data_IF_849915706790
#
_entry.id   IF_849915706790
#
_cell.length_a   1.000
_cell.length_b   1.000
_cell.length_c   1.000
_cell.angle_alpha   90.00
_cell.angle_beta   90.00
_cell.angle_gamma   90.00
#
_symmetry.space_group_name_H-M   'P 1'
#
loop_
_entity.id
_entity.type
_entity.pdbx_description
1 polymer ?
#
# COMPACT_ATOMS: atom_id res chain seq x y z
N UNK A 1 -15.04 55.24 20.09
CA UNK A 1 -14.46 56.25 19.18
C UNK A 1 -15.77 56.61 18.38
N UNK A 2 -16.70 57.71 17.84
CA UNK A 2 -17.29 58.07 17.04
C UNK A 2 -16.98 57.19 15.84
N UNK A 3 -18.10 56.68 15.29
CA UNK A 3 -18.12 55.38 14.14
C UNK A 3 -17.79 56.74 12.85
N UNK A 4 -16.75 56.17 11.89
CA UNK A 4 -16.16 57.60 10.86
C UNK A 4 -17.45 56.60 9.75
N UNK A 5 -18.50 57.82 9.16
CA UNK A 5 -19.04 57.23 8.39
C UNK A 5 -18.50 56.45 6.59
N UNK A 6 -19.18 55.78 6.33
CA UNK A 6 -18.89 55.04 5.29
C UNK A 6 -18.43 55.81 4.22
N UNK A 7 -17.01 56.17 3.55
CA UNK A 7 -16.96 57.24 2.75
C UNK A 7 -17.91 57.01 1.36
N UNK A 8 -18.27 57.74 0.69
CA UNK A 8 -19.40 57.74 -0.80
C UNK A 8 -18.97 56.72 -1.81
N UNK A 9 -17.74 56.64 -1.78
CA UNK A 9 -17.50 55.54 -2.61
C UNK A 9 -17.34 53.82 -2.40
N UNK A 10 -17.81 53.60 -0.53
CA UNK A 10 -17.83 52.46 -0.16
C UNK A 10 -19.68 52.10 -0.56
N UNK A 11 -20.17 53.13 0.18
CA UNK A 11 -21.61 53.48 -0.05
C UNK A 11 -21.95 52.74 -1.62
N UNK A 12 -21.19 53.27 -2.59
CA UNK A 12 -21.60 52.90 -4.26
C UNK A 12 -21.35 52.34 -4.65
N UNK A 13 -20.31 51.73 -3.73
CA UNK A 13 -20.00 49.99 -3.78
C UNK A 13 -20.62 48.91 -3.35
N UNK A 14 -21.53 49.30 -1.91
CA UNK A 14 -22.63 48.45 -2.05
C UNK A 14 -23.66 48.32 -2.57
N UNK A 15 -24.16 49.63 -3.17
CA UNK A 15 -25.61 49.87 -3.35
C UNK A 15 -25.06 49.12 -5.35
N UNK A 16 -24.23 49.13 -5.86
CA UNK A 16 -23.65 48.52 -7.34
C UNK A 16 -23.83 46.69 -6.87
N UNK A 17 -23.05 46.21 -5.79
CA UNK A 17 -23.11 45.11 -5.22
C UNK A 17 -24.43 44.44 -5.14
N UNK A 18 -25.49 45.39 -4.43
CA UNK A 18 -26.55 44.91 -4.21
C UNK A 18 -27.93 45.21 -5.78
N UNK A 19 -26.92 45.75 -6.40
CA UNK A 19 -27.99 45.58 -7.57
C UNK A 19 -27.41 44.25 -8.56
N UNK A 20 -25.94 44.33 -8.91
CA UNK A 20 -25.24 43.37 -9.32
C UNK A 20 -25.87 41.97 -9.09
N UNK A 21 -25.98 41.53 -7.43
CA UNK A 21 -26.02 40.51 -6.55
C UNK A 21 -27.94 39.84 -6.46
N UNK A 22 -29.01 40.82 -7.31
CA UNK A 22 -29.80 40.59 -7.23
C UNK A 22 -30.29 39.62 -8.42
N UNK A 23 -30.75 38.37 -8.21
CA UNK A 23 -30.79 37.88 -9.40
C UNK A 23 -31.43 38.07 -10.67
N UNK A 24 -32.83 39.13 -10.63
CA UNK A 24 -33.40 39.32 -11.51
C UNK A 24 -32.83 41.01 -12.04
N UNK A 25 -31.62 41.31 -11.85
CA UNK A 25 -30.92 42.08 -12.33
C UNK A 25 -29.80 41.57 -13.64
N UNK A 26 -30.39 42.21 -14.74
CA UNK A 26 -29.88 42.31 -16.06
C UNK A 26 -30.15 40.84 -16.55
N UNK A 27 -31.24 40.23 -15.92
CA UNK A 27 -31.76 38.55 -17.07
C UNK A 27 -32.53 39.35 -18.59
N UNK A 28 -32.92 40.24 -18.40
CA UNK A 28 -33.75 40.84 -19.63
C UNK A 28 -32.05 41.38 -20.62
N UNK A 29 -31.18 41.66 -19.88
CA UNK A 29 -30.03 42.17 -21.06
C UNK A 29 -30.00 41.03 -22.18
N UNK A 30 -29.42 41.08 -23.48
CA UNK A 30 -29.12 40.56 -24.20
C UNK A 30 -27.19 40.00 -23.78
N UNK A 31 -26.87 38.55 -24.02
CA UNK A 31 -25.77 37.84 -23.40
C UNK A 31 -24.79 38.99 -23.09
N UNK A 32 -24.65 39.15 -24.55
CA UNK A 32 -23.14 39.98 -24.68
C UNK A 32 -23.03 41.66 -23.58
N UNK A 33 -24.26 41.82 -23.49
CA UNK A 33 -24.80 43.53 -22.38
C UNK A 33 -24.57 42.97 -20.78
N UNK A 34 -24.71 41.76 -20.92
CA UNK A 34 -24.93 41.15 -19.83
C UNK A 34 -23.58 40.59 -19.30
N UNK A 35 -22.74 40.17 -19.69
CA UNK A 35 -21.24 39.87 -19.67
C UNK A 35 -20.38 41.09 -19.66
N UNK A 36 -20.35 42.44 -20.57
CA UNK A 36 -19.76 43.56 -20.50
C UNK A 36 -20.30 44.42 -19.01
N UNK A 37 -21.65 44.19 -18.42
CA UNK A 37 -21.75 44.64 -17.32
C UNK A 37 -21.36 43.74 -16.20
N UNK A 38 -21.22 42.36 -16.15
CA UNK A 38 -20.55 41.54 -14.92
C UNK A 38 -18.98 41.94 -14.75
N UNK A 39 -18.37 41.93 -16.18
CA UNK A 39 -16.83 42.50 -16.43
C UNK A 39 -16.81 43.79 -15.76
N UNK A 40 -17.45 44.74 -16.51
CA UNK A 40 -17.40 46.20 -15.40
C UNK A 40 -17.61 46.18 -14.00
N UNK A 41 -18.53 45.46 -13.33
CA UNK A 41 -19.12 45.30 -12.13
C UNK A 41 -17.48 44.56 -11.74
N UNK A 42 -16.92 43.37 -11.85
CA UNK A 42 -15.87 42.91 -11.37
C UNK A 42 -14.41 43.88 -11.23
N UNK A 43 -13.92 44.69 -12.22
CA UNK A 43 -13.32 45.66 -12.04
C UNK A 43 -13.54 46.97 -11.23
N UNK A 44 -14.73 47.07 -11.00
CA UNK A 44 -15.20 48.56 -10.11
C UNK A 44 -15.23 47.93 -8.80
N UNK A 45 -15.48 46.51 -8.13
CA UNK A 45 -15.52 46.14 -7.26
C UNK A 45 -14.31 45.38 -6.42
N UNK A 46 -13.40 45.51 -7.34
CA UNK A 46 -11.95 44.40 -6.96
C UNK A 46 -11.66 45.01 -5.24
N UNK A 47 -11.11 43.57 -4.70
CA UNK A 47 -11.00 44.03 -3.08
C UNK A 47 -12.11 44.23 -2.72
N UNK A 48 -13.35 44.54 -2.73
CA UNK A 48 -14.23 44.48 -2.06
C UNK A 48 -15.34 43.62 -1.84
N UNK A 49 -15.47 42.62 -2.64
CA UNK A 49 -16.32 41.44 -2.66
C UNK A 49 -16.03 40.06 -1.79
N UNK A 50 -16.95 39.25 -1.41
CA UNK A 50 -16.76 38.56 -0.79
C UNK A 50 -16.66 36.97 -1.37
N UNK A 51 -15.85 36.22 -0.90
CA UNK A 51 -15.84 34.90 -1.46
C UNK A 51 -16.50 34.22 -2.57
N UNK A 52 -18.00 34.35 -1.57
CA UNK A 52 -19.25 33.48 -2.51
C UNK A 52 -20.10 34.42 -3.43
N UNK A 53 -19.75 35.98 -3.40
CA UNK A 53 -20.08 36.99 -4.21
C UNK A 53 -19.08 37.07 -5.63
N UNK A 54 -17.55 36.86 -5.30
CA UNK A 54 -16.63 36.47 -6.71
C UNK A 54 -17.05 35.39 -7.42
N UNK A 55 -17.57 34.04 -6.53
CA UNK A 55 -17.95 32.82 -7.30
C UNK A 55 -18.60 33.03 -7.85
N UNK A 56 -20.23 33.63 -7.47
CA UNK A 56 -21.46 33.94 -8.14
C UNK A 56 -21.19 35.14 -9.11
N UNK A 57 -20.56 35.98 -9.38
CA UNK A 57 -20.10 36.80 -10.26
C UNK A 57 -19.66 36.04 -11.39
N UNK A 58 -18.10 35.48 -11.05
CA UNK A 58 -17.48 34.26 -12.15
C UNK A 58 -18.60 33.45 -12.96
N UNK A 59 -19.56 32.76 -12.17
CA UNK A 59 -20.22 31.90 -12.75
C UNK A 59 -21.49 32.42 -13.71
N UNK A 60 -21.74 33.56 -12.97
CA UNK A 60 -22.99 34.36 -14.02
C UNK A 60 -22.21 34.61 -15.35
N UNK A 61 -21.05 35.57 -15.24
CA UNK A 61 -19.93 36.31 -16.22
C UNK A 61 -19.67 35.19 -17.47
N UNK A 62 -19.60 33.70 -17.31
CA UNK A 62 -19.14 32.85 -18.16
C UNK A 62 -20.66 32.14 -18.20
N UNK A 63 -21.26 31.61 -17.96
CA UNK A 63 -22.70 31.42 -18.73
C UNK A 63 -23.10 32.54 -19.44
N UNK A 64 -23.00 33.86 -19.14
CA UNK A 64 -23.07 35.02 -20.36
C UNK A 64 -22.61 34.55 -21.22
N UNK A 65 -20.87 34.41 -21.10
CA UNK A 65 -20.40 34.25 -22.47
C UNK A 65 -20.47 33.45 -23.33
N UNK A 66 -20.95 32.23 -22.61
CA UNK A 66 -21.52 30.60 -22.87
C UNK A 66 -22.64 31.06 -24.18
N UNK A 67 -23.67 32.27 -23.31
CA UNK A 67 -24.98 32.82 -24.44
C UNK A 67 -24.83 33.54 -25.43
N UNK A 68 -23.60 34.07 -25.77
CA UNK A 68 -23.11 34.87 -27.25
C UNK A 68 -23.19 33.81 -28.07
N UNK A 69 -24.40 34.41 -28.90
CA UNK A 69 -25.23 34.26 -30.69
C UNK A 69 -23.99 35.29 -31.48
N UNK A 70 -23.13 34.69 -31.70
CA UNK A 70 -22.21 36.29 -32.68
C UNK A 70 -22.75 36.29 -34.26
N UNK A 71 -23.71 35.17 -34.46
CA UNK A 71 -24.69 35.83 -35.64
C UNK A 71 -25.85 36.78 -35.22
N UNK A 72 -26.11 36.53 -33.94
CA UNK A 72 -26.69 37.43 -33.66
C UNK A 72 -26.75 39.15 -33.40
N UNK A 73 -25.65 38.92 -32.52
CA UNK A 73 -24.76 40.50 -32.54
C UNK A 73 -24.21 41.05 -33.92
N UNK A 74 -23.75 39.66 -34.99
CA UNK A 74 -23.83 40.58 -36.31
C UNK A 74 -24.65 41.05 -36.75
N UNK A 75 -26.11 40.26 -36.62
CA UNK A 75 -27.32 40.97 -37.47
C UNK A 75 -27.53 42.52 -36.51
N UNK A 76 -28.08 41.86 -35.28
CA UNK A 76 -27.77 43.82 -34.65
C UNK A 76 -27.31 44.72 -34.89
N UNK A 77 -25.98 44.55 -35.17
CA UNK A 77 -25.06 45.94 -35.85
C UNK A 77 -25.19 46.07 -36.88
N UNK A 78 -25.32 45.30 -37.80
CA UNK A 78 -25.81 45.90 -39.10
C UNK A 78 -26.96 46.13 -39.17
N UNK A 79 -28.06 45.87 -38.43
CA UNK A 79 -29.39 46.71 -38.63
C UNK A 79 -28.98 47.69 -37.81
N UNK A 80 -28.43 48.04 -36.88
CA UNK A 80 -28.13 49.47 -36.42
C UNK A 80 -27.34 50.29 -37.22
N UNK A 81 -26.03 49.95 -38.22
CA UNK A 81 -25.56 50.36 -39.19
C UNK A 81 -26.64 50.85 -40.35
N UNK A 82 -27.18 50.02 -40.89
CA UNK A 82 -28.35 50.46 -41.65
C UNK A 82 -29.29 51.58 -41.63
N UNK A 83 -29.73 51.56 -40.01
CA UNK A 83 -30.38 52.77 -39.56
C UNK A 83 -29.41 53.56 -39.67
N UNK A 84 -28.43 54.01 -39.16
CA UNK A 84 -27.92 54.99 -39.15
C UNK A 84 -26.84 55.39 -40.90
N UNK A 85 -27.65 54.78 -41.84
CA UNK A 85 -27.04 55.27 -42.96
C UNK A 85 -25.43 54.43 -43.41
N UNK A 86 -25.09 53.36 -42.44
CA UNK A 86 -23.64 52.51 -42.87
C UNK A 86 -23.48 51.51 -43.48
N UNK A 87 -22.84 50.99 -44.48
CA UNK A 87 -22.44 49.88 -44.47
C UNK A 87 -22.89 48.42 -43.66
N UNK A 88 -23.24 47.09 -44.35
CA UNK A 88 -22.88 46.36 -43.58
C UNK A 88 -21.30 45.88 -42.89
N UNK A 89 -21.24 45.51 -41.85
CA UNK A 89 -19.87 44.68 -41.83
C UNK A 89 -20.53 43.36 -42.61
N UNK A 90 -19.86 43.01 -43.61
CA UNK A 90 -19.20 41.68 -44.51
C UNK A 90 -18.39 40.47 -43.90
N UNK A 91 -17.10 41.21 -43.18
CA UNK A 91 -15.89 40.08 -42.70
C UNK A 91 -16.74 40.44 -41.28
N UNK A 92 -17.16 38.59 -41.17
CA UNK A 92 -17.92 38.33 -39.80
C UNK A 92 -16.40 37.98 -39.03
N UNK A 93 -15.47 37.65 -39.66
CA UNK A 93 -13.99 37.07 -38.63
C UNK A 93 -13.80 38.70 -37.97
N UNK A 94 -13.70 40.06 -38.27
CA UNK A 94 -13.80 41.22 -37.33
C UNK A 94 -14.68 40.97 -36.45
N UNK A 95 -16.06 40.26 -36.07
CA UNK A 95 -17.11 40.40 -34.78
C UNK A 95 -16.23 39.26 -33.64
N UNK A 96 -15.84 38.31 -34.66
CA UNK A 96 -15.15 36.83 -33.74
C UNK A 96 -14.32 37.48 -33.16
N UNK A 97 -13.23 38.45 -33.88
CA UNK A 97 -11.57 38.70 -33.23
C UNK A 97 -12.17 40.04 -32.01
N UNK A 98 -13.27 40.69 -32.64
CA UNK A 98 -13.58 41.55 -31.45
C UNK A 98 -13.83 40.74 -30.25
N UNK A 99 -15.06 39.99 -30.64
CA UNK A 99 -15.28 39.20 -29.41
C UNK A 99 -14.13 38.10 -28.40
N UNK A 100 -13.40 37.91 -28.87
CA UNK A 100 -12.12 37.07 -28.23
C UNK A 100 -11.20 38.14 -27.83
N UNK A 101 -11.09 39.46 -27.95
CA UNK A 101 -10.70 40.15 -27.29
C UNK A 101 -11.43 41.02 -26.11
N UNK A 102 -12.37 41.05 -25.94
CA UNK A 102 -13.59 41.05 -25.24
C UNK A 102 -13.32 40.11 -23.95
N UNK A 103 -13.11 38.64 -24.58
CA UNK A 103 -13.23 37.53 -23.27
C UNK A 103 -12.12 37.82 -22.51
N UNK A 104 -10.90 37.93 -23.27
CA UNK A 104 -9.40 38.23 -22.57
C UNK A 104 -9.46 39.67 -22.08
N UNK A 105 -10.26 40.56 -21.75
CA UNK A 105 -10.36 41.63 -20.94
C UNK A 105 -11.71 41.22 -19.94
N UNK A 106 -12.70 40.10 -20.09
CA UNK A 106 -13.27 39.73 -18.86
C UNK A 106 -12.62 38.50 -18.35
N UNK A 107 -11.81 37.59 -18.90
CA UNK A 107 -10.63 36.83 -18.02
C UNK A 107 -9.86 37.66 -17.06
N UNK A 108 -9.51 38.39 -17.58
CA UNK A 108 -8.32 39.53 -17.18
C UNK A 108 -8.93 40.05 -15.55
N UNK A 109 -10.42 40.36 -15.94
CA UNK A 109 -11.05 40.84 -14.77
C UNK A 109 -11.27 39.89 -13.76
N UNK A 110 -11.57 38.42 -14.10
CA UNK A 110 -11.57 37.48 -13.00
C UNK A 110 -10.14 37.34 -12.24
N UNK A 111 -9.42 37.53 -13.26
CA UNK A 111 -7.84 37.07 -12.81
C UNK A 111 -8.03 37.76 -11.70
N UNK A 112 -8.23 39.11 -11.23
CA UNK A 112 -7.98 40.54 -10.81
C UNK A 112 -8.87 40.14 -9.61
N UNK A 113 -9.87 39.61 -9.43
CA UNK A 113 -10.50 39.37 -8.53
C UNK A 113 -10.39 38.13 -7.80
N UNK A 114 -9.48 37.05 -7.97
CA UNK A 114 -9.36 36.18 -7.84
C UNK A 114 -7.93 36.35 -7.05
N UNK A 115 -6.93 36.98 -7.73
CA UNK A 115 -5.50 37.66 -7.05
C UNK A 115 -6.08 38.72 -5.86
N UNK A 116 -7.10 39.25 -6.01
CA UNK A 116 -7.26 39.92 -4.44
C UNK A 116 -7.53 38.97 -3.84
N UNK A 117 -7.64 37.32 -3.53
CA UNK A 117 -7.83 36.66 -2.73
C UNK A 117 -7.06 36.00 -1.69
N UNK A 118 -7.05 35.45 -0.36
CA UNK A 118 -5.91 34.54 0.05
C UNK A 118 -5.75 32.94 -0.71
N UNK A 119 -4.49 32.65 -0.82
CA UNK A 119 -4.74 31.50 -1.83
C UNK A 119 -5.61 30.07 -1.73
N UNK A 120 -6.15 29.91 -0.44
CA UNK A 120 -6.72 29.17 0.23
C UNK A 120 -8.18 29.39 -0.46
N UNK A 121 -8.78 30.96 -0.22
CA UNK A 121 -10.33 31.34 -0.68
C UNK A 121 -10.20 31.07 -2.43
N UNK A 122 -9.00 30.91 -3.44
CA UNK A 122 -8.64 30.56 -4.77
C UNK A 122 -9.38 29.23 -5.20
N UNK A 123 -9.09 28.59 -4.56
CA UNK A 123 -9.44 26.87 -4.65
C UNK A 123 -10.88 26.93 -4.55
N UNK A 124 -11.23 27.01 -2.96
CA UNK A 124 -12.56 27.50 -2.87
C UNK A 124 -13.32 28.28 -3.57
N UNK A 125 -12.97 29.25 -4.59
CA UNK A 125 -13.90 29.61 -5.74
C UNK A 125 -14.00 28.67 -7.06
N UNK A 126 -12.78 28.44 -6.96
CA UNK A 126 -12.42 27.29 -8.47
C UNK A 126 -13.25 26.24 -8.34
N UNK A 127 -13.57 25.88 -7.24
CA UNK A 127 -14.25 24.59 -7.10
C UNK A 127 -15.19 25.23 -7.29
N UNK A 128 -16.10 25.72 -6.84
CA UNK A 128 -17.58 26.44 -6.04
C UNK A 128 -17.89 26.43 -7.69
N UNK A 129 -17.06 27.32 -8.78
CA UNK A 129 -17.57 27.46 -9.81
C UNK A 129 -17.74 26.14 -10.44
N UNK A 130 -16.47 25.86 -11.06
CA UNK A 130 -16.23 24.21 -11.86
C UNK A 130 -17.22 23.23 -11.22
N UNK A 131 -17.36 23.26 -10.03
CA UNK A 131 -18.40 21.92 -10.11
C UNK A 131 -19.74 22.80 -10.36
N UNK A 132 -20.35 23.94 -9.90
CA UNK A 132 -21.42 24.46 -10.61
C UNK A 132 -21.51 24.34 -11.71
N UNK A 133 -20.83 24.59 -12.68
CA UNK A 133 -20.70 25.01 -14.09
C UNK A 133 -20.76 23.37 -14.72
N UNK A 134 -20.26 22.58 -14.15
CA UNK A 134 -19.99 21.03 -14.76
C UNK A 134 -21.35 20.24 -14.24
N UNK A 135 -21.91 20.90 -13.36
CA UNK A 135 -23.16 19.97 -12.87
C UNK A 135 -22.13 18.76 -12.15
N UNK A 136 -21.16 18.99 -11.32
CA UNK A 136 -20.42 18.01 -10.84
C UNK A 136 -19.66 17.25 -11.41
N UNK A 137 -19.39 18.02 -12.79
CA UNK A 137 -18.52 16.97 -13.55
C UNK A 137 -19.27 15.77 -14.59
N UNK A 138 -20.67 15.84 -14.40
CA UNK A 138 -21.87 15.45 -15.31
C UNK A 138 -21.39 16.46 -16.94
N UNK A 139 -21.35 17.16 -17.09
CA UNK A 139 -21.57 18.35 -18.27
C UNK A 139 -19.87 18.87 -18.55
N UNK A 140 -19.71 19.05 -19.71
CA UNK A 140 -18.98 20.01 -20.07
C UNK A 140 -18.72 21.30 -19.33
N UNK A 141 -17.58 21.47 -18.82
CA UNK A 141 -17.55 23.29 -18.80
C UNK A 141 -17.61 23.93 -19.71
N UNK A 142 -18.59 25.44 -19.53
CA UNK A 142 -17.94 26.38 -20.25
C UNK A 142 -16.77 26.58 -21.35
N UNK A 143 -16.88 27.29 -22.22
CA UNK A 143 -15.36 27.35 -22.74
C UNK A 143 -14.69 28.44 -22.06
N UNK A 144 -15.05 29.72 -21.32
CA UNK A 144 -14.78 30.47 -20.77
C UNK A 144 -14.22 30.14 -19.44
N UNK A 145 -15.01 29.05 -18.72
CA UNK A 145 -14.20 28.71 -17.64
C UNK A 145 -13.02 27.51 -17.88
N UNK A 146 -12.94 26.96 -18.69
CA UNK A 146 -12.04 25.99 -19.11
C UNK A 146 -10.17 26.99 -19.35
N UNK A 147 -10.59 28.32 -20.12
CA UNK A 147 -9.79 29.10 -20.40
C UNK A 147 -9.30 29.29 -18.55
N UNK A 148 -9.94 29.98 -17.87
CA UNK A 148 -9.67 30.27 -16.36
C UNK A 148 -9.23 29.57 -15.54
N UNK A 149 -9.36 28.05 -15.85
CA UNK A 149 -8.98 26.60 -15.16
C UNK A 149 -7.76 26.34 -15.42
N UNK A 150 -7.25 26.65 -16.79
CA UNK A 150 -6.05 26.31 -17.39
C UNK A 150 -4.81 27.35 -17.46
N UNK A 151 -5.35 28.80 -16.77
CA UNK A 151 -4.76 29.89 -16.45
C UNK A 151 -4.21 29.34 -15.26
N UNK A 152 -5.50 28.87 -14.31
CA UNK A 152 -5.10 28.56 -12.93
C UNK A 152 -4.21 27.34 -12.74
N UNK A 153 -3.92 26.38 -13.83
CA UNK A 153 -3.23 25.07 -13.61
C UNK A 153 -2.10 25.38 -13.94
N UNK A 154 -1.52 26.61 -15.10
CA UNK A 154 -0.08 26.96 -15.32
C UNK A 154 0.45 28.09 -14.17
N UNK A 155 -0.48 28.47 -13.34
CA UNK A 155 0.06 29.08 -12.09
C UNK A 155 0.09 28.30 -10.84
N UNK A 156 0.09 26.95 -11.08
CA UNK A 156 -0.19 25.97 -10.40
C UNK A 156 1.49 24.88 -10.45
N UNK A 157 1.85 25.02 -11.78
CA UNK A 157 2.82 24.08 -12.18
C UNK A 157 4.24 23.97 -10.85
N UNK A 158 4.86 25.10 -10.54
CA UNK A 158 5.66 25.35 -9.51
C UNK A 158 5.34 24.29 -8.11
N UNK A 159 4.29 24.73 -7.77
CA UNK A 159 3.70 23.22 -7.15
C UNK A 159 3.35 22.16 -6.87
N UNK A 160 3.14 21.97 -8.14
CA UNK A 160 2.52 20.53 -8.44
C UNK A 160 4.31 19.49 -8.49
N UNK A 161 5.09 20.83 -9.40
CA UNK A 161 6.39 20.29 -8.97
C UNK A 161 7.59 20.08 -7.87
N UNK A 162 6.89 21.05 -6.57
CA UNK A 162 7.67 20.69 -5.69
C UNK A 162 6.75 19.80 -4.61
N UNK A 163 5.73 19.50 -4.46
CA UNK A 163 4.85 18.38 -4.24
C UNK A 163 5.12 17.13 -4.64
N UNK A 164 5.17 17.11 -5.91
CA UNK A 164 5.81 15.80 -6.58
C UNK A 164 7.04 15.36 -6.39
N UNK A 165 7.94 16.23 -5.98
CA UNK A 165 9.09 16.10 -5.26
C UNK A 165 9.22 15.64 -4.03
N UNK A 166 8.47 16.46 -3.45
CA UNK A 166 8.01 15.64 -1.93
C UNK A 166 8.05 14.68 -1.89
N UNK A 167 6.87 14.05 -2.20
CA UNK A 167 6.14 12.54 -2.59
C UNK A 167 7.26 11.61 -2.68
N UNK A 168 8.10 12.08 -3.83
CA UNK A 168 9.25 10.94 -3.74
C UNK A 168 9.94 11.12 -2.80
N UNK A 169 10.40 11.92 -2.26
CA UNK A 169 11.44 11.47 -1.01
C UNK A 169 10.85 11.29 -0.07
N UNK A 170 9.18 11.26 0.19
CA UNK A 170 8.85 10.31 1.55
C UNK A 170 9.05 8.97 0.92
N UNK A 171 8.37 8.58 -0.21
CA UNK A 171 8.54 7.12 -1.42
C UNK A 171 9.70 6.20 -0.91
N UNK A 172 10.89 7.53 -1.39
CA UNK A 172 12.19 6.83 -0.73
C UNK A 172 12.68 6.36 1.04
N UNK A 173 11.93 7.66 1.45
CA UNK A 173 12.18 7.04 2.91
C UNK A 173 11.17 6.08 3.54
N UNK A 174 9.94 6.07 2.89
CA UNK A 174 9.00 4.75 3.01
C UNK A 174 9.89 3.45 2.81
N UNK A 175 10.30 3.07 1.79
CA UNK A 175 11.11 2.13 1.05
C UNK A 175 12.14 1.98 2.34
N UNK A 176 13.26 2.75 2.15
CA UNK A 176 14.15 2.67 3.24
C UNK A 176 14.00 2.08 4.49
N UNK A 177 12.63 2.68 5.33
CA UNK A 177 12.30 1.72 6.37
C UNK A 177 11.37 0.68 6.36
N UNK A 178 11.02 0.27 4.99
CA UNK A 178 10.41 -1.09 5.10
C UNK A 178 11.26 -2.23 5.46
N UNK A 179 12.64 -2.12 5.13
CA UNK A 179 13.51 -3.50 5.65
C UNK A 179 13.48 -3.13 7.75
N UNK A 180 13.32 -2.07 8.12
CA UNK A 180 12.91 -2.35 9.79
C UNK A 180 12.05 -2.93 9.80
N UNK A 181 10.37 -3.25 9.34
CA UNK A 181 9.31 -3.85 9.50
C UNK A 181 7.90 -2.70 9.01
N UNK A 182 6.74 -3.32 9.12
CA UNK A 182 5.77 -2.33 8.50
C UNK A 182 5.51 -1.45 9.33
N UNK A 183 5.18 -1.69 10.65
CA UNK A 183 5.46 -0.56 12.10
C UNK A 183 5.93 1.05 11.89
N UNK A 184 7.22 0.49 11.19
CA UNK A 184 8.25 1.57 10.71
C UNK A 184 7.87 3.19 9.94
N UNK A 185 7.16 2.06 8.75
CA UNK A 185 6.45 2.57 7.65
C UNK A 185 5.15 3.47 7.69
N UNK A 186 4.70 3.52 8.83
CA UNK A 186 3.38 3.82 8.98
C UNK A 186 3.35 5.44 9.24
N UNK A 187 4.46 6.25 9.87
CA UNK A 187 4.40 7.36 9.97
C UNK A 187 4.88 8.34 8.52
N UNK A 188 5.25 7.82 8.02
CA UNK A 188 5.56 8.16 6.54
C UNK A 188 4.22 8.07 5.73
N UNK A 189 3.83 7.11 5.43
CA UNK A 189 2.23 6.54 4.95
C UNK A 189 1.58 8.18 5.28
N UNK A 190 1.51 8.41 6.59
CA UNK A 190 0.78 9.56 7.38
C UNK A 190 0.88 10.72 6.75
N UNK A 191 2.47 10.87 6.60
CA UNK A 191 2.78 12.27 5.87
C UNK A 191 2.43 12.54 4.62
N UNK A 192 2.09 11.54 3.51
CA UNK A 192 2.24 10.94 2.28
C UNK A 192 0.16 11.60 2.08
N UNK A 193 0.09 10.93 3.10
CA UNK A 193 -1.52 11.01 2.90
C UNK A 193 -2.09 12.65 3.30
N UNK A 194 -1.31 13.30 4.10
CA UNK A 194 -1.46 14.63 4.20
C UNK A 194 -1.49 15.72 3.25
N UNK A 195 0.17 15.54 2.82
CA UNK A 195 0.61 16.31 0.90
C UNK A 195 0.05 15.71 0.51
N UNK A 196 -0.65 14.38 0.44
CA UNK A 196 -1.71 14.36 -1.04
C UNK A 196 -2.97 14.32 -0.88
N UNK A 197 -3.70 14.79 0.30
CA UNK A 197 -5.04 15.19 0.39
C UNK A 197 -5.06 16.82 0.01
N UNK A 198 -3.85 17.35 0.72
CA UNK A 198 -3.80 18.95 0.15
C UNK A 198 -3.49 19.02 -1.29
N UNK A 199 -2.54 18.24 -1.41
CA UNK A 199 -2.34 18.41 -3.33
C UNK A 199 -4.10 18.01 -4.38
N UNK A 200 -4.51 17.21 -3.66
CA UNK A 200 -6.04 16.67 -4.31
C UNK A 200 -6.57 18.20 -4.10
N UNK A 201 -6.89 18.55 -2.88
CA UNK A 201 -7.80 19.74 -2.75
C UNK A 201 -7.08 20.88 -3.71
N UNK A 202 -6.19 21.10 -4.07
CA UNK A 202 -5.66 22.06 -4.81
C UNK A 202 -5.84 22.17 -6.46
N UNK A 203 -5.70 21.03 -6.75
CA UNK A 203 -5.73 20.10 -8.22
C UNK A 203 -7.15 20.15 -8.38
N UNK A 204 -8.40 19.90 -7.59
CA UNK A 204 -9.75 19.57 -7.59
C UNK A 204 -10.09 20.08 -8.59
N UNK A 205 -10.31 21.68 -8.76
CA UNK A 205 -10.88 22.15 -9.82
C UNK A 205 -10.12 21.73 -11.60
N UNK A 206 -9.35 21.91 -12.11
CA UNK A 206 -8.16 21.10 -12.89
C UNK A 206 -8.98 19.61 -13.42
N UNK A 207 -9.04 19.06 -11.95
CA UNK A 207 -9.40 17.31 -12.25
C UNK A 207 -10.63 17.46 -12.79
N UNK A 208 -11.58 17.93 -12.32
CA UNK A 208 -13.29 17.95 -12.50
C UNK A 208 -13.54 18.63 -13.70
N UNK A 209 -12.76 19.83 -14.07
CA UNK A 209 -13.00 20.23 -16.18
C UNK A 209 -12.37 18.94 -16.27
N UNK A 210 -11.12 18.55 -16.58
CA UNK A 210 -10.41 17.39 -17.09
C UNK A 210 -11.80 16.17 -17.04
N UNK A 211 -12.22 15.84 -15.92
CA UNK A 211 -12.84 14.33 -16.02
C UNK A 211 -14.13 14.72 -16.54
N UNK A 212 -14.58 16.01 -16.50
CA UNK A 212 -15.91 16.46 -16.98
C UNK A 212 -15.61 16.42 -19.00
N UNK A 213 -14.18 16.63 -19.25
CA UNK A 213 -13.72 16.17 -20.51
C UNK A 213 -13.38 14.62 -21.28
N UNK A 214 -13.82 13.94 -20.18
CA UNK A 214 -13.65 12.45 -20.36
C UNK A 214 -11.95 12.37 -20.54
N UNK A 215 -11.25 12.73 -19.55
CA UNK A 215 -9.77 12.43 -19.73
C UNK A 215 -9.06 12.99 -18.52
N UNK A 216 -8.43 11.72 -18.04
CA UNK A 216 -7.48 12.05 -16.74
C UNK A 216 -6.43 13.58 -16.58
N UNK A 217 -6.58 14.11 -15.81
CA UNK A 217 -5.72 15.24 -15.34
C UNK A 217 -4.15 14.69 -14.79
N UNK A 218 -3.18 14.60 -16.15
CA UNK A 218 -1.84 14.16 -15.97
C UNK A 218 -0.84 14.44 -14.69
N UNK A 219 -0.64 15.22 -14.45
CA UNK A 219 0.14 15.44 -13.39
C UNK A 219 -0.75 14.84 -12.02
N UNK A 220 -1.89 14.75 -11.97
CA UNK A 220 -2.44 14.35 -10.90
C UNK A 220 -2.13 13.13 -11.49
N UNK A 221 -2.89 12.56 -12.08
CA UNK A 221 -2.36 11.29 -12.27
C UNK A 221 -1.31 10.42 -12.00
N UNK A 222 -0.15 11.25 -12.38
CA UNK A 222 1.20 10.71 -12.29
C UNK A 222 2.09 10.85 -10.77
N UNK A 223 0.76 12.02 -10.22
CA UNK A 223 1.25 12.04 -8.79
C UNK A 223 0.42 11.13 -8.05
N UNK A 224 -0.59 10.42 -7.91
CA UNK A 224 -1.63 9.22 -7.61
C UNK A 224 -0.74 7.70 -7.71
N UNK A 225 -0.35 8.22 -9.20
CA UNK A 225 0.63 6.75 -9.56
C UNK A 225 2.11 6.39 -8.38
N UNK A 226 2.57 7.88 -8.18
CA UNK A 226 3.57 7.50 -7.91
C UNK A 226 3.68 7.25 -6.17
N UNK A 227 2.44 7.07 -5.81
CA UNK A 227 1.88 6.74 -4.26
C UNK A 227 1.15 5.37 -4.48
N UNK A 228 0.93 5.00 -5.71
CA UNK A 228 0.41 3.34 -5.27
C UNK A 228 1.81 2.10 -5.71
N UNK A 229 2.64 3.00 -6.51
CA UNK A 229 4.00 2.28 -6.66
C UNK A 229 4.54 1.70 -5.03
N UNK A 230 4.81 2.93 -4.48
CA UNK A 230 5.16 2.26 -2.89
C UNK A 230 4.40 1.53 -2.28
N UNK A 231 2.82 1.25 -2.49
CA UNK A 231 2.03 0.45 -2.26
C UNK A 231 2.44 -1.20 -2.89
N UNK A 232 2.53 -1.15 -4.16
CA UNK A 232 3.01 -2.16 -4.75
C UNK A 232 4.33 -2.66 -4.70
N UNK A 233 5.52 -1.84 -3.84
CA UNK A 233 6.52 -2.28 -3.38
C UNK A 233 6.66 -2.71 -2.30
N UNK A 234 6.10 -2.16 -1.36
CA UNK A 234 5.90 -2.48 -0.35
C UNK A 234 5.19 -4.19 0.09
N UNK A 235 4.09 -4.60 -0.97
CA UNK A 235 4.01 -5.70 -1.20
C UNK A 235 4.82 -6.68 -1.48
N UNK A 236 5.24 -6.64 -2.66
CA UNK A 236 6.17 -7.18 -3.67
C UNK A 236 7.45 -7.67 -2.68
N UNK A 237 8.18 -7.01 -2.43
CA UNK A 237 9.69 -6.76 -2.02
C UNK A 237 9.38 -6.93 -0.32
N UNK A 238 8.47 -6.43 0.63
CA UNK A 238 8.94 -7.03 2.05
C UNK A 238 7.22 -7.63 2.32
N UNK A 239 6.43 -8.07 1.82
CA UNK A 239 5.53 -8.76 2.11
C UNK A 239 4.32 -7.84 2.94
N UNK A 240 4.33 -6.94 2.78
CA UNK A 240 2.99 -5.94 3.62
C UNK A 240 2.05 -6.31 3.20
N UNK A 241 0.83 -6.13 3.88
CA UNK A 241 -0.42 -6.04 3.35
C UNK A 241 -1.12 -4.80 3.65
N UNK A 242 -1.38 -5.25 5.20
CA UNK A 242 -1.92 -3.52 6.15
C UNK A 242 -1.76 -2.66 5.42
N UNK A 243 -0.52 -1.91 4.99
CA UNK A 243 -0.54 -0.77 4.80
C UNK A 243 0.04 -0.52 3.56
N UNK A 244 -0.32 -1.52 2.56
CA UNK A 244 -0.48 -1.33 0.83
C UNK A 244 -1.89 -0.99 0.76
N UNK A 245 -2.41 -1.79 1.96
CA UNK A 245 -4.35 -1.89 1.36
C UNK A 245 -4.68 -0.55 1.84
N UNK A 246 -3.90 0.30 2.72
CA UNK A 246 -4.57 1.30 3.42
C UNK A 246 -4.02 2.38 2.70
N UNK A 247 -2.67 2.52 2.04
CA UNK A 247 -2.98 3.20 1.06
C UNK A 247 -3.42 3.07 -0.57
N UNK A 248 -4.18 2.05 -0.68
CA UNK A 248 -4.81 1.65 -2.13
C UNK A 248 -6.22 2.48 -1.52
N UNK A 249 -6.57 2.04 -0.48
CA UNK A 249 -8.27 2.97 0.17
C UNK A 249 -7.56 4.27 -0.05
N UNK A 250 -6.86 4.99 0.46
CA UNK A 250 -6.49 6.41 0.48
C UNK A 250 -6.87 6.95 -0.92
N UNK A 251 -5.83 6.30 -2.18
CA UNK A 251 -6.25 6.28 -3.08
C UNK A 251 -7.22 6.43 -3.76
N UNK A 252 -8.27 5.30 -3.82
CA UNK A 252 -9.30 5.37 -4.14
C UNK A 252 -10.67 6.22 -2.89
N UNK A 253 -10.14 6.74 -1.96
CA UNK A 253 -11.40 7.63 -1.48
C UNK A 253 -10.55 9.33 -2.09
N UNK A 254 -9.34 9.42 -2.39
CA UNK A 254 -9.35 10.86 -3.12
C UNK A 254 -9.04 10.99 -4.54
N UNK A 255 -8.97 9.90 -5.38
CA UNK A 255 -8.44 9.88 -6.61
C UNK A 255 -8.67 9.02 -7.24
N UNK A 256 -10.29 8.44 -6.88
CA UNK A 256 -11.02 7.31 -7.15
C UNK A 256 -11.80 8.20 -8.68
N UNK A 257 -11.78 9.89 -8.89
CA UNK A 257 -12.02 9.64 -9.93
C UNK A 257 -11.27 9.60 -11.41
N UNK A 258 -10.19 9.56 -11.00
CA UNK A 258 -9.66 9.24 -12.46
C UNK A 258 -9.45 7.78 -12.61
N UNK A 259 -10.24 8.17 -13.32
CA UNK A 259 -10.27 6.27 -14.57
C UNK A 259 -9.35 5.36 -14.64
N UNK A 260 -7.84 6.04 -14.80
CA UNK A 260 -6.78 4.90 -14.75
C UNK A 260 -6.46 4.74 -13.66
N UNK A 261 -6.34 5.60 -12.54
CA UNK A 261 -6.02 5.20 -11.21
C UNK A 261 -7.62 4.26 -10.16
N UNK A 262 -9.02 4.72 -10.37
CA UNK A 262 -10.02 3.66 -9.79
C UNK A 262 -9.93 2.32 -10.03
N UNK A 263 -9.91 2.35 -11.30
CA UNK A 263 -9.49 0.79 -11.92
C UNK A 263 -8.39 0.21 -11.37
N UNK A 264 -7.34 0.29 -11.53
CA UNK A 264 -6.22 -0.43 -10.88
C UNK A 264 -6.26 -0.49 -9.13
N UNK A 265 -6.37 0.89 -8.86
CA UNK A 265 -6.68 0.69 -7.35
C UNK A 265 -7.94 0.09 -6.67
N UNK A 266 -8.61 -0.31 -7.52
CA UNK A 266 -9.92 -1.53 -7.40
C UNK A 266 -9.41 -2.74 -7.17
N UNK A 267 -8.22 -3.22 -8.35
CA UNK A 267 -8.25 -4.45 -8.41
C UNK A 267 -6.78 -4.78 -7.06
N UNK A 268 -6.12 -3.59 -7.12
CA UNK A 268 -4.91 -3.90 -5.96
C UNK A 268 -5.66 -4.50 -4.19
N UNK A 269 -6.82 -3.85 -4.27
CA UNK A 269 -7.24 -3.77 -3.02
C UNK A 269 -8.70 -4.99 -2.47
N UNK A 270 -8.63 -5.62 -4.33
CA UNK A 270 -9.32 -7.11 -4.23
C UNK A 270 -8.75 -7.98 -3.76
N UNK A 271 -7.28 -7.82 -4.31
CA UNK A 271 -6.29 -8.87 -4.19
C UNK A 271 -5.43 -8.91 -3.04
N UNK A 272 -5.38 -7.64 -2.39
CA UNK A 272 -4.81 -7.66 -0.80
C UNK A 272 -5.27 -7.86 0.33
N UNK A 273 -7.09 -7.91 -0.15
CA UNK A 273 -8.34 -8.30 0.71
C UNK A 273 -8.39 -9.76 0.67
N UNK A 274 -8.06 -10.41 -0.46
CA UNK A 274 -8.26 -11.92 -0.78
C UNK A 274 -6.51 -12.54 0.10
N UNK A 275 -5.34 -12.02 -0.01
CA UNK A 275 -3.78 -11.95 0.73
C UNK A 275 -4.15 -12.13 1.66
N UNK A 276 -5.09 -11.21 2.51
CA UNK A 276 -5.38 -11.00 4.20
C UNK A 276 -5.96 -11.96 4.23
N UNK A 277 -7.20 -12.49 3.80
CA UNK A 277 -8.32 -13.66 4.40
C UNK A 277 -7.47 -14.68 4.38
N UNK A 278 -7.27 -14.94 3.46
CA UNK A 278 -5.89 -16.36 3.16
C UNK A 278 -4.83 -16.57 3.96
N UNK A 279 -3.95 -15.47 4.68
CA UNK A 279 -3.17 -15.15 6.22
C UNK A 279 -3.67 -15.35 7.32
N UNK A 280 -4.95 -14.80 7.32
CA UNK A 280 -5.33 -14.98 8.72
C UNK A 280 -6.70 -16.43 8.58
N UNK A 281 -6.71 -17.36 7.10
CA UNK A 281 -6.82 -18.82 7.48
C UNK A 281 -6.10 -19.94 7.54
N UNK A 282 -4.63 -19.25 6.76
CA UNK A 282 -3.72 -20.04 7.43
C UNK A 282 -2.78 -19.84 8.94
N UNK A 283 -3.11 -18.87 9.15
CA UNK A 283 -2.76 -18.81 10.26
C UNK A 283 -3.80 -19.33 11.76
N UNK A 284 -4.90 -19.60 11.51
CA UNK A 284 -6.08 -20.76 11.93
C UNK A 284 -6.06 -21.33 12.08
N UNK A 285 -5.58 -21.74 10.78
CA UNK A 285 -5.32 -23.77 10.36
C UNK A 285 -4.00 -24.07 11.69
N UNK A 286 -2.65 -23.44 11.43
CA UNK A 286 -1.76 -23.21 12.19
C UNK A 286 -1.50 -23.32 13.50
N UNK A 287 -2.81 -22.51 14.07
CA UNK A 287 -2.77 -22.39 15.38
C UNK A 287 -3.62 -23.63 15.86
N UNK A 288 -5.02 -23.91 14.92
CA UNK A 288 -5.48 -25.19 15.34
C UNK A 288 -4.78 -26.58 15.47
N UNK A 289 -3.63 -26.68 14.11
CA UNK A 289 -2.80 -27.61 14.05
C UNK A 289 -2.14 -28.35 14.95
N UNK A 290 -1.32 -27.19 15.33
CA UNK A 290 -0.16 -26.94 16.79
C UNK A 290 -1.06 -27.04 18.26
N UNK A 291 -1.95 -26.45 18.31
CA UNK A 291 -2.45 -26.00 19.83
C UNK A 291 -2.96 -27.03 20.74
N UNK A 292 -2.32 -27.55 21.62
CA UNK A 292 -2.36 -28.20 22.64
C UNK A 292 -1.84 -28.45 24.48
N UNK A 293 -2.98 -29.20 24.84
CA UNK A 293 -2.94 -28.31 26.34
C UNK A 293 -3.04 -29.72 27.10
N UNK A 294 -2.54 -29.96 27.58
CA UNK A 294 -2.39 -31.65 28.55
C UNK A 294 -1.89 -31.22 30.29
N UNK A 295 -2.53 -31.73 31.15
CA UNK A 295 -1.61 -31.98 32.03
C UNK A 295 -1.07 -33.65 32.56
N UNK A 296 0.18 -33.30 32.57
CA UNK A 296 0.71 -35.14 33.03
C UNK A 296 1.08 -34.77 34.33
N UNK A 297 1.56 -36.26 35.09
CA UNK A 297 1.73 -36.41 36.58
C UNK A 297 0.79 -37.30 37.06
N UNK A 298 1.22 -37.81 38.32
CA UNK A 298 0.08 -38.61 38.58
C UNK A 298 -0.56 -38.08 39.68
N UNK A 299 0.70 -37.40 40.72
CA UNK A 299 0.12 -36.69 42.04
C UNK A 299 0.68 -35.03 41.95
N UNK A 300 1.18 -34.69 41.22
CA UNK A 300 1.53 -33.47 40.69
C UNK A 300 1.37 -33.44 39.17
N UNK A 301 0.01 -32.44 39.06
CA UNK A 301 -0.39 -32.38 37.43
C UNK A 301 0.00 -30.86 36.82
N UNK A 302 1.33 -31.06 36.19
CA UNK A 302 1.97 -30.31 35.19
C UNK A 302 1.44 -29.87 34.28
N UNK A 303 0.83 -28.40 33.61
CA UNK A 303 0.45 -28.20 32.35
C UNK A 303 1.44 -28.30 31.48
N UNK A 304 1.55 -29.13 30.33
CA UNK A 304 2.23 -28.47 28.98
C UNK A 304 1.08 -27.84 28.36
N UNK A 305 1.79 -26.59 27.71
CA UNK A 305 1.28 -25.86 26.84
C UNK A 305 1.61 -25.67 25.55
N UNK A 306 1.16 -26.07 24.42
CA UNK A 306 1.55 -25.66 22.98
C UNK A 306 0.85 -24.68 21.71
N UNK A 307 1.25 -23.98 21.74
CA UNK A 307 0.58 -22.76 20.85
C UNK A 307 1.18 -21.89 20.21
N UNK A 308 1.06 -20.87 19.12
CA UNK A 308 1.48 -20.31 18.26
C UNK A 308 2.58 -19.11 19.20
N UNK A 309 2.46 -19.06 19.84
CA UNK A 309 3.22 -18.14 20.92
C UNK A 309 4.44 -18.59 21.44
N UNK A 310 4.24 -20.14 21.72
CA UNK A 310 5.83 -21.01 22.11
C UNK A 310 4.79 -22.26 22.94
N UNK A 311 6.05 -23.09 23.41
CA UNK A 311 5.67 -24.24 24.08
C UNK A 311 6.13 -23.77 25.72
N UNK A 312 5.16 -23.99 26.33
CA UNK A 312 5.39 -23.66 27.65
C UNK A 312 5.09 -25.23 28.74
N UNK A 313 6.34 -25.26 29.95
CA UNK A 313 6.01 -26.15 30.80
C UNK A 313 6.88 -25.48 32.05
N UNK A 314 6.03 -26.29 33.23
CA UNK A 314 6.84 -25.42 34.63
C UNK A 314 6.94 -24.12 34.72
N UNK A 315 5.92 -23.37 34.43
CA UNK A 315 6.22 -21.59 33.97
C UNK A 315 7.39 -21.06 33.54
N UNK A 316 8.21 -22.50 32.61
CA UNK A 316 9.10 -21.80 31.35
C UNK A 316 8.20 -21.84 30.24
N UNK A 317 8.50 -20.32 29.57
CA UNK A 317 7.92 -20.37 27.78
C UNK A 317 9.00 -20.14 27.12
N UNK A 318 8.93 -20.93 26.18
CA UNK A 318 10.00 -20.70 24.77
C UNK A 318 9.13 -20.69 23.35
N UNK A 319 9.29 -19.05 22.83
CA UNK A 319 8.68 -19.02 21.79
C UNK A 319 9.20 -19.83 20.27
N UNK A 320 8.61 -20.21 19.81
CA UNK A 320 8.64 -21.36 18.97
C UNK A 320 9.72 -20.94 18.09
N UNK A 321 10.44 -19.52 17.53
CA UNK A 321 11.49 -19.02 17.23
C UNK A 321 12.77 -19.63 17.52
N UNK A 322 12.68 -19.47 18.97
CA UNK A 322 13.83 -19.28 19.81
C UNK A 322 14.02 -21.11 19.93
N UNK A 323 13.69 -21.82 19.53
CA UNK A 323 13.47 -23.00 19.88
C UNK A 323 14.58 -24.04 19.10
N UNK A 324 15.64 -24.51 19.39
CA UNK A 324 17.11 -24.89 18.24
C UNK A 324 17.27 -26.51 18.96
N UNK A 325 16.61 -26.77 19.72
CA UNK A 325 16.73 -28.83 20.03
C UNK A 325 15.88 -28.82 20.52
N UNK A 326 15.66 -30.13 19.86
CA UNK A 326 14.76 -30.86 20.19
C UNK A 326 15.32 -32.78 20.46
N UNK A 327 14.83 -33.51 21.25
CA UNK A 327 15.02 -34.89 21.50
C UNK A 327 13.72 -35.42 22.02
N UNK A 328 13.21 -37.12 21.28
CA UNK A 328 12.68 -37.62 22.15
C UNK A 328 13.10 -39.19 22.11
N UNK A 329 12.81 -39.98 23.36
CA UNK A 329 12.94 -41.46 23.36
C UNK A 329 12.34 -41.73 24.56
N UNK A 330 12.67 -42.82 24.46
CA UNK A 330 11.65 -43.91 25.62
C UNK A 330 13.09 -44.34 26.50
N UNK A 331 12.76 -44.65 27.68
CA UNK A 331 13.95 -45.04 28.94
C UNK A 331 13.05 -45.77 29.79
N UNK A 332 13.28 -46.84 30.13
CA UNK A 332 12.49 -47.92 31.56
C UNK A 332 11.37 -47.86 31.15
N UNK A 333 10.76 -47.70 30.14
CA UNK A 333 8.93 -47.51 30.19
C UNK A 333 8.44 -45.80 29.94
N UNK A 334 8.88 -44.75 30.29
CA UNK A 334 8.67 -43.34 30.63
C UNK A 334 9.41 -42.68 29.13
N UNK A 335 8.41 -42.32 28.50
CA UNK A 335 8.21 -41.31 27.19
C UNK A 335 9.18 -40.11 27.66
N UNK A 336 9.90 -39.70 26.99
CA UNK A 336 10.99 -38.08 27.15
C UNK A 336 11.08 -37.52 26.10
N UNK A 337 10.77 -36.02 26.41
CA UNK A 337 11.12 -35.09 25.31
C UNK A 337 11.72 -34.16 26.29
N UNK A 338 12.52 -33.99 25.24
CA UNK A 338 13.43 -32.52 25.66
C UNK A 338 13.18 -31.49 24.47
N UNK A 339 13.12 -30.42 25.16
CA UNK A 339 13.16 -28.85 24.33
C UNK A 339 13.66 -27.71 25.00
N UNK A 340 14.74 -27.26 23.99
CA UNK A 340 15.72 -26.64 24.62
C UNK A 340 16.18 -24.92 23.46
N UNK A 341 16.58 -23.96 23.85
CA UNK A 341 16.82 -22.89 23.45
C UNK A 341 18.40 -22.87 23.18
N UNK A 342 18.92 -22.19 22.86
CA UNK A 342 20.34 -21.38 22.69
C UNK A 342 20.89 -21.35 24.43
N UNK A 343 20.04 -21.12 25.59
CA UNK A 343 20.62 -20.97 26.98
C UNK A 343 19.91 -21.60 27.64
N UNK A 344 18.86 -22.16 27.42
CA UNK A 344 18.23 -23.10 29.01
C UNK A 344 16.91 -24.10 28.13
N UNK A 345 16.70 -24.99 28.95
CA UNK A 345 16.05 -26.09 28.05
C UNK A 345 15.11 -26.66 29.61
N UNK A 346 13.81 -27.29 28.87
CA UNK A 346 13.30 -27.99 29.72
C UNK A 346 13.15 -29.61 29.10
N UNK A 347 12.74 -30.91 30.33
CA UNK A 347 12.34 -31.93 29.56
C UNK A 347 10.77 -32.21 30.63
N UNK A 348 10.35 -32.89 29.58
CA UNK A 348 8.74 -33.59 30.02
C UNK A 348 8.76 -34.75 30.02
N UNK A 349 8.50 -35.42 31.06
CA UNK A 349 8.24 -36.87 31.07
C UNK A 349 6.87 -37.82 31.01
N UNK A 350 6.49 -38.25 30.42
CA UNK A 350 5.15 -39.33 30.42
C UNK A 350 5.25 -40.58 30.45
N UNK A 351 4.47 -41.56 31.54
CA UNK A 351 4.47 -42.76 30.82
C UNK A 351 3.31 -42.48 29.89
N UNK A 352 2.51 -41.72 29.50
CA UNK A 352 1.04 -42.05 28.83
C UNK A 352 1.45 -42.20 27.28
N UNK A 353 1.28 -43.12 26.46
CA UNK A 353 1.89 -43.21 25.37
C UNK A 353 1.45 -42.69 24.17
N UNK A 354 -0.26 -42.14 24.51
CA UNK A 354 -1.06 -41.23 23.71
C UNK A 354 -1.04 -39.57 23.88
N UNK A 355 -0.34 -39.56 25.05
CA UNK A 355 -0.20 -37.96 25.19
C UNK A 355 1.28 -37.36 24.87
N UNK A 356 2.34 -38.67 24.73
CA UNK A 356 3.99 -38.80 23.88
C UNK A 356 3.24 -38.31 22.45
N UNK A 357 2.27 -39.43 21.80
CA UNK A 357 2.65 -39.01 20.47
C UNK A 357 1.84 -37.71 20.08
N UNK A 358 0.95 -37.49 20.25
CA UNK A 358 0.51 -35.80 20.44
C UNK A 358 1.69 -34.75 20.94
N UNK A 359 2.09 -34.90 21.79
CA UNK A 359 3.43 -33.92 22.40
C UNK A 359 4.12 -33.83 20.96
N UNK A 360 4.93 -35.27 20.69
CA UNK A 360 5.69 -35.33 19.34
C UNK A 360 5.26 -34.59 18.39
N UNK A 361 4.14 -34.85 17.66
CA UNK A 361 3.25 -34.50 16.67
C UNK A 361 2.67 -32.96 16.71
N UNK A 362 2.69 -32.32 17.28
CA UNK A 362 2.01 -31.03 17.81
C UNK A 362 4.24 -30.36 17.78
N UNK A 363 4.96 -30.42 18.29
CA UNK A 363 5.86 -30.05 18.54
C UNK A 363 6.94 -29.83 17.56
N UNK A 364 6.61 -31.04 16.61
CA UNK A 364 7.16 -31.57 15.17
C UNK A 364 6.88 -30.16 14.28
N UNK A 365 5.37 -30.37 14.38
CA UNK A 365 4.47 -29.14 13.32
C UNK A 365 4.77 -27.72 13.89
N UNK A 366 5.14 -27.27 15.52
CA UNK A 366 5.26 -26.17 15.67
C UNK A 366 6.70 -25.67 15.51
N UNK A 367 7.74 -26.35 15.65
CA UNK A 367 9.26 -26.18 15.74
C UNK A 367 9.68 -27.15 15.00
N UNK A 368 9.66 -28.71 14.63
CA UNK A 368 10.06 -29.32 14.20
C UNK A 368 10.84 -29.35 12.62
N UNK A 369 9.47 -28.86 12.03
CA UNK A 369 9.70 -28.58 10.20
C UNK A 369 10.47 -27.42 10.33
N UNK A 370 10.06 -26.17 10.83
CA UNK A 370 11.33 -25.32 10.73
C UNK A 370 12.95 -25.39 10.82
N UNK A 371 13.36 -26.43 11.80
CA UNK A 371 14.56 -26.80 12.10
C UNK A 371 15.16 -27.73 10.91
N UNK A 372 13.98 -28.46 10.60
CA UNK A 372 14.31 -29.63 9.39
C UNK A 372 14.79 -28.31 8.48
N UNK A 373 13.72 -27.35 7.22
CA UNK A 373 14.24 -26.47 6.34
C UNK A 373 15.26 -25.80 6.81
N UNK A 374 15.79 -25.19 8.16
CA UNK A 374 17.06 -24.58 8.52
C UNK A 374 18.05 -25.41 7.87
N UNK A 375 18.16 -26.74 8.48
CA UNK A 375 19.39 -27.80 8.17
C UNK A 375 19.38 -28.03 6.76
N UNK A 376 18.01 -28.39 6.18
CA UNK A 376 18.36 -28.65 4.05
C UNK A 376 18.93 -27.40 3.77
N UNK A 377 18.87 -26.15 4.22
CA UNK A 377 19.46 -24.88 3.19
C UNK A 377 20.98 -24.87 3.69
N UNK A 378 20.90 -25.02 5.23
CA UNK A 378 22.87 -24.88 5.42
C UNK A 378 23.57 -26.29 4.65
N UNK A 379 22.80 -27.89 4.30
CA UNK A 379 23.28 -28.52 3.88
C UNK A 379 23.89 -28.25 2.64
N UNK A 380 22.39 -27.54 1.33
CA UNK A 380 22.69 -26.64 0.14
C UNK A 380 23.66 -25.47 -0.06
N UNK A 381 23.86 -24.97 1.20
CA UNK A 381 25.12 -23.71 1.14
C UNK A 381 26.29 -24.58 1.46
N UNK A 382 26.42 -25.92 1.67
CA UNK A 382 27.42 -26.53 2.01
C UNK A 382 28.10 -27.03 3.99
N UNK A 383 27.23 -26.77 4.62
CA UNK A 383 27.67 -26.88 6.23
C UNK A 383 27.26 -28.13 5.95
N UNK A 384 28.16 -29.00 7.00
CA UNK A 384 28.04 -30.25 7.86
C UNK A 384 27.48 -30.46 9.17
N UNK A 385 26.39 -31.62 9.29
CA UNK A 385 26.31 -31.73 10.61
C UNK A 385 26.48 -32.54 11.37
N UNK A 386 27.73 -32.63 11.95
CA UNK A 386 28.03 -33.92 13.08
C UNK A 386 26.71 -34.06 14.45
N UNK A 387 26.77 -35.67 14.25
CA UNK A 387 25.90 -36.31 15.11
C UNK A 387 26.46 -37.44 15.49
N UNK A 388 27.08 -37.57 16.78
CA UNK A 388 27.63 -38.45 17.67
C UNK A 388 28.79 -38.82 16.67
N UNK A 389 28.71 -39.73 16.42
CA UNK A 389 30.43 -40.37 15.35
C UNK A 389 30.01 -40.43 13.54
N UNK A 390 28.62 -39.71 13.13
CA UNK A 390 28.43 -39.42 11.45
C UNK A 390 28.31 -38.41 11.59
N UNK A 391 28.68 -37.99 10.60
CA UNK A 391 28.96 -36.57 9.75
C UNK A 391 28.11 -36.38 8.68
N UNK A 392 26.64 -35.52 8.28
CA UNK A 392 25.84 -35.52 7.64
C UNK A 392 26.24 -34.30 6.94
N UNK A 393 26.10 -34.86 5.03
CA UNK A 393 26.38 -33.84 4.44
C UNK A 393 25.27 -33.95 3.39
N UNK A 394 24.94 -32.80 2.33
CA UNK A 394 24.51 -33.18 1.20
C UNK A 394 24.85 -34.18 -0.03
N UNK A 395 25.47 -34.30 0.12
CA UNK A 395 25.57 -35.67 -0.80
C UNK A 395 26.37 -36.95 -0.44
N UNK A 396 26.46 -36.47 0.95
CA UNK A 396 27.21 -37.80 1.18
C UNK A 396 27.12 -37.77 2.84
N UNK A 397 27.22 -39.38 3.48
CA UNK A 397 27.93 -39.35 5.41
C UNK A 397 28.95 -40.09 5.00
N UNK A 398 29.73 -39.41 6.67
CA UNK A 398 30.60 -39.88 6.92
C UNK A 398 30.33 -40.98 8.37
N UNK A 399 30.85 -42.26 8.19
CA UNK A 399 30.65 -42.89 8.80
C UNK A 399 31.92 -43.44 9.61
N UNK A 400 32.10 -44.38 10.70
CA UNK A 400 32.95 -44.97 11.34
C UNK A 400 33.52 -46.60 11.02
N UNK A 401 34.54 -46.47 10.29
CA UNK A 401 34.89 -47.76 10.61
C UNK A 401 35.38 -48.68 11.56
N UNK A 402 34.71 -49.76 12.39
CA UNK A 402 35.23 -49.99 13.22
C UNK A 402 36.40 -51.03 12.99
N UNK A 403 37.32 -51.37 13.54
CA UNK A 403 38.28 -52.43 13.45
C UNK A 403 38.29 -52.84 14.91
N UNK A 404 39.11 -54.40 14.88
CA UNK A 404 39.64 -55.38 16.01
C UNK A 404 40.85 -54.54 17.01
N UNK A 405 42.21 -54.07 15.96
CA UNK A 405 43.18 -54.50 16.08
C UNK A 405 43.94 -53.16 15.80
N UNK A 406 43.50 -52.08 15.67
CA UNK A 406 43.60 -50.68 15.47
C UNK A 406 42.80 -49.77 15.45
N UNK A 407 43.39 -48.55 15.52
CA UNK A 407 42.09 -46.85 15.73
C UNK A 407 41.36 -46.94 14.69
N UNK A 408 39.93 -47.09 14.95
CA UNK A 408 38.84 -46.71 13.96
C UNK A 408 39.34 -45.80 13.22
N UNK A 409 38.87 -45.79 12.12
CA UNK A 409 38.77 -44.37 10.97
C UNK A 409 37.45 -43.94 10.06
N UNK A 410 37.54 -42.75 9.87
CA UNK A 410 35.88 -42.24 9.29
C UNK A 410 36.16 -42.44 7.52
N UNK A 411 35.22 -42.67 7.51
CA UNK A 411 34.56 -43.03 5.63
C UNK A 411 33.83 -42.92 5.45
N UNK A 412 33.60 -41.81 4.41
CA UNK A 412 32.77 -41.32 3.51
C UNK A 412 32.19 -41.93 2.67
N UNK A 413 30.85 -42.26 2.80
CA UNK A 413 30.10 -42.65 1.90
C UNK A 413 29.24 -42.00 1.08
N UNK A 414 28.49 -42.37 0.02
CA UNK A 414 27.42 -41.42 -0.71
C UNK A 414 25.98 -42.10 -0.03
N UNK A 415 24.70 -41.37 -0.14
CA UNK A 415 23.91 -41.56 0.07
C UNK A 415 23.47 -42.95 -0.05
N UNK A 416 23.67 -43.56 -1.91
CA UNK A 416 23.19 -44.94 -2.13
C UNK A 416 23.80 -46.26 -1.95
N UNK A 417 24.77 -45.77 -0.87
CA UNK A 417 25.48 -46.76 -0.20
C UNK A 417 25.28 -47.07 1.41
N UNK A 418 24.09 -46.51 1.66
CA UNK A 418 23.86 -46.36 3.10
C UNK A 418 22.71 -47.47 3.17
N UNK A 419 22.73 -47.76 4.32
CA UNK A 419 20.94 -48.05 4.90
C UNK A 419 20.83 -47.07 6.50
N UNK A 420 19.82 -46.70 6.53
CA UNK A 420 19.28 -46.13 7.64
C UNK A 420 18.15 -46.34 8.61
N UNK A 421 17.86 -47.14 10.15
CA UNK A 421 17.21 -47.98 10.58
C UNK A 421 17.37 -47.20 11.97
N UNK A 422 16.24 -47.13 12.54
CA UNK A 422 16.36 -47.11 14.08
C UNK A 422 16.04 -48.48 14.91
N UNK A 423 16.92 -48.63 15.76
CA UNK A 423 16.86 -49.54 16.80
C UNK A 423 17.08 -49.18 17.86
N UNK A 424 16.96 -50.10 18.92
CA UNK A 424 16.92 -49.80 20.74
C UNK A 424 17.39 -48.65 20.69
N UNK A 425 16.41 -47.69 20.77
CA UNK A 425 16.98 -46.08 20.45
C UNK A 425 17.96 -45.12 19.89
N UNK A 426 18.19 -45.91 19.18
CA UNK A 426 19.76 -45.26 18.47
C UNK A 426 19.00 -45.12 17.19
N UNK A 427 19.42 -44.15 16.25
CA UNK A 427 19.14 -43.56 14.83
C UNK A 427 20.65 -44.92 14.28
N UNK A 428 20.74 -45.70 13.58
CA UNK A 428 21.67 -46.31 13.13
C UNK A 428 21.78 -45.55 11.54
N UNK A 429 23.00 -45.63 11.44
CA UNK A 429 23.33 -45.35 9.69
C UNK A 429 24.68 -46.41 9.16
N UNK A 430 24.24 -47.50 8.44
CA UNK A 430 25.32 -48.46 8.32
C UNK A 430 25.38 -48.43 6.40
N UNK A 431 27.13 -48.69 5.86
CA UNK A 431 27.12 -48.85 4.97
C UNK A 431 26.40 -50.42 4.31
N UNK A 432 25.67 -50.41 3.31
CA UNK A 432 25.50 -51.28 2.76
C UNK A 432 26.48 -52.64 2.36
N UNK A 433 27.37 -52.34 2.00
CA UNK A 433 28.40 -52.87 1.21
C UNK A 433 29.22 -53.84 2.28
N UNK A 434 29.40 -53.00 3.28
CA UNK A 434 30.69 -53.24 4.19
C UNK A 434 30.13 -53.32 6.02
N UNK A 435 29.82 -54.37 6.50
CA UNK A 435 29.14 -54.75 7.34
C UNK A 435 30.04 -54.41 8.91
N UNK A 436 31.33 -53.79 9.00
CA UNK A 436 31.99 -52.72 10.17
C UNK A 436 31.93 -51.08 9.65
N UNK A 437 31.23 -50.83 8.90
CA UNK A 437 31.46 -48.93 8.80
C UNK A 437 29.56 -48.57 8.93
N UNK A 438 29.62 -48.16 10.54
CA UNK A 438 28.45 -48.00 10.60
C UNK A 438 28.74 -46.42 12.18
N UNK A 439 27.49 -46.05 12.20
CA UNK A 439 27.47 -44.80 13.44
C UNK A 439 26.21 -45.38 13.97
N UNK A 440 26.28 -45.27 15.35
CA UNK A 440 24.60 -45.86 16.20
C UNK A 440 24.91 -44.61 17.22
N UNK A 441 23.36 -44.16 17.00
CA UNK A 441 23.80 -42.56 17.66
C UNK A 441 22.25 -42.47 18.19
N UNK A 442 22.55 -42.25 19.94
CA UNK A 442 21.76 -42.32 20.52
C UNK A 442 20.51 -41.19 20.65
N UNK A 443 19.18 -41.22 20.38
CA UNK A 443 18.62 -39.91 20.46
C UNK A 443 18.43 -39.24 21.84
N UNK A 444 18.60 -39.72 23.29
CA UNK A 444 19.05 -39.12 24.31
C UNK A 444 20.12 -38.38 24.12
N UNK A 445 21.37 -38.42 23.38
CA UNK A 445 22.50 -37.78 23.48
C UNK A 445 22.30 -37.06 22.34
N UNK A 446 21.68 -36.68 21.51
CA UNK A 446 22.24 -35.83 20.13
C UNK A 446 20.99 -34.91 19.59
N UNK A 447 21.10 -33.65 20.14
CA UNK A 447 20.22 -32.56 19.86
C UNK A 447 19.54 -32.64 17.92
N UNK A 448 18.13 -32.60 17.82
CA UNK A 448 17.95 -32.71 16.51
C UNK A 448 18.18 -33.76 15.51
N UNK A 449 18.36 -35.01 16.47
CA UNK A 449 18.35 -36.37 15.90
C UNK A 449 17.04 -36.91 15.25
N UNK A 450 15.67 -36.65 15.94
CA UNK A 450 14.15 -36.68 15.47
C UNK A 450 14.82 -35.95 14.31
N UNK A 451 14.88 -34.93 13.88
CA UNK A 451 14.65 -34.12 12.82
C UNK A 451 15.54 -34.84 11.63
N UNK A 452 16.92 -35.40 11.95
CA UNK A 452 17.80 -35.76 11.23
C UNK A 452 17.38 -37.45 10.60
N UNK A 453 16.26 -38.27 11.38
CA UNK A 453 15.87 -39.48 11.22
C UNK A 453 14.60 -39.21 10.22
N UNK A 454 13.58 -38.07 10.18
CA UNK A 454 12.44 -37.74 9.78
C UNK A 454 12.94 -37.73 8.32
N UNK A 455 14.38 -36.88 7.88
CA UNK A 455 14.91 -36.15 6.59
C UNK A 455 15.60 -37.47 6.05
N UNK A 456 16.22 -38.11 6.61
CA UNK A 456 16.82 -39.44 6.17
C UNK A 456 16.10 -40.86 5.58
N UNK A 457 14.91 -40.72 6.62
CA UNK A 457 13.52 -41.70 6.23
C UNK A 457 13.27 -41.32 4.70
N UNK A 458 12.56 -39.74 4.78
CA UNK A 458 12.20 -39.48 3.46
C UNK A 458 12.79 -39.32 2.12
N UNK A 459 14.16 -38.62 2.96
CA UNK A 459 15.06 -38.98 1.29
C UNK A 459 15.48 -39.97 1.02
N UNK A 460 15.65 -41.42 1.67
CA UNK A 460 15.95 -42.22 1.11
C UNK A 460 14.83 -43.30 -0.13
N UNK A 461 14.01 -42.79 0.59
CA UNK A 461 12.71 -43.21 -0.02
C UNK A 461 12.35 -42.11 -1.79
N UNK A 462 12.97 -41.02 -1.14
CA UNK A 462 12.97 -40.58 -2.84
C UNK A 462 13.04 -40.60 -3.68
N UNK A 463 14.64 -41.12 -3.92
CA UNK A 463 15.75 -41.96 -4.61
C UNK A 463 16.32 -40.85 -5.68
N UNK A 464 16.29 -39.70 -4.38
CA UNK A 464 17.40 -38.36 -4.51
C UNK A 464 18.71 -38.99 -4.40
N UNK A 465 19.54 -37.59 -5.10
CA UNK A 465 21.09 -37.77 -4.98
C UNK A 465 21.67 -36.94 -3.99
N UNK A 466 21.34 -36.34 -4.09
CA UNK A 466 21.35 -35.06 -2.31
C UNK A 466 20.37 -34.84 -1.61
N UNK A 467 20.57 -34.01 -0.38
CA UNK A 467 19.36 -34.20 0.40
C UNK A 467 18.68 -32.50 -0.17
N UNK A 468 19.33 -31.60 -0.35
CA UNK A 468 18.41 -30.46 -0.82
C UNK A 468 17.56 -30.83 -2.21
N UNK A 469 17.99 -32.05 -3.07
CA UNK A 469 17.28 -31.76 -4.43
C UNK A 469 15.49 -32.48 -3.69
N UNK A 470 15.16 -32.95 -2.88
CA UNK A 470 13.90 -32.84 -2.24
C UNK A 470 13.42 -31.96 -1.68
N UNK A 471 13.62 -31.02 -2.09
CA UNK A 471 13.00 -29.66 -1.67
C UNK A 471 13.26 -28.38 -3.05
N UNK A 472 13.51 -28.50 -3.98
CA UNK A 472 13.14 -28.12 -5.45
C UNK A 472 12.23 -28.63 -6.39
#
# INVERSE_FOLDING_TARGET
MPGVAPSKAATAVEGLAATIFNPDTGSDLPPLARANLLSAAAQAMEGSLTRAQIASLFYRLAMAVEDVDLSAVARHINEDRSIAGFPPVRDEDLIVQEFESRKSEYRSAINALLDSLPSRSIVDVMEEVVEKSTSAGSEHAPAFVQEVVASYDLALQGFVEAEAANVAKLVQRGLALATKGEAQVVPVIQEIEKVATNFNKIMGPVQLVAGANGIDHVATRSFAAEIRNLAIDLHNNHNFVDTPARISTFLNDNFGQLDAIANQVSEDLSYLKETAEQRKRSDAEFREMITYNVKIGILFKENVSISPEGITYQERRFALENITRLRWWNANGVNKIFVGTAGSSFQIDTSRQDIFLNLIDRIWKAAGVRLLVEMVRKLRDGEEFAFGSAVIRNDSVVLTRHKTFSANEQVRLSWRNVNVTTEYGKLVIKSRNQGNVYSAIPFQECNNLPVVDMLLSKFLQSGKETISEMFD
#
